data_IF_463723915644
#
_entry.id   IF_463723915644
#
_cell.length_a   1.000
_cell.length_b   1.000
_cell.length_c   1.000
_cell.angle_alpha   90.00
_cell.angle_beta   90.00
_cell.angle_gamma   90.00
#
_symmetry.space_group_name_H-M   'P 1'
#
loop_
_entity.id
_entity.type
_entity.pdbx_description
1 polymer ?
#
# COMPACT_ATOMS: atom_id res chain seq x y z
N UNK A 1 -28.14 3.99 2.13
CA UNK A 1 -26.79 3.60 2.75
C UNK A 1 -25.37 3.17 2.15
N UNK A 2 -24.27 4.03 1.51
CA UNK A 2 -23.70 3.83 0.42
C UNK A 2 -22.97 2.49 0.68
N UNK A 3 -22.25 2.21 -0.14
CA UNK A 3 -22.04 0.31 0.09
C UNK A 3 -20.55 0.39 0.09
N UNK A 4 -20.49 -0.13 0.99
CA UNK A 4 -18.75 -0.25 1.90
C UNK A 4 -18.20 -1.35 0.56
N UNK A 5 -17.66 -1.08 -0.10
CA UNK A 5 -16.81 -2.07 -1.15
C UNK A 5 -14.92 -2.19 -0.61
N UNK A 6 -14.91 -3.11 0.17
CA UNK A 6 -13.22 -3.27 0.26
C UNK A 6 -12.83 -4.56 -0.68
N UNK A 7 -11.90 -4.19 -1.48
CA UNK A 7 -11.13 -5.09 -1.91
C UNK A 7 -9.46 -5.26 -1.58
N UNK A 8 -8.82 -6.41 -1.31
CA UNK A 8 -9.70 -8.04 -1.18
C UNK A 8 -10.73 -8.10 0.12
N UNK A 9 -11.67 -8.89 -0.22
CA UNK A 9 -12.99 -8.62 1.05
C UNK A 9 -12.31 -9.27 1.97
N UNK A 10 -12.17 -8.20 2.98
CA UNK A 10 -11.87 -9.15 4.56
C UNK A 10 -12.57 -10.23 4.83
N UNK A 11 -11.87 -11.22 5.88
CA UNK A 11 -12.79 -12.63 5.85
C UNK A 11 -13.96 -12.18 6.52
N UNK A 12 -14.18 -10.95 7.77
CA UNK A 12 -14.98 -10.87 8.39
C UNK A 12 -15.08 -9.33 8.35
N UNK A 13 -16.28 -8.83 8.37
CA UNK A 13 -16.96 -7.22 8.03
C UNK A 13 -18.21 -7.15 8.70
N UNK A 14 -18.32 -6.60 10.04
CA UNK A 14 -19.65 -5.80 10.74
C UNK A 14 -19.60 -4.80 10.72
N UNK A 15 -20.51 -4.03 10.06
CA UNK A 15 -21.38 -2.48 10.38
C UNK A 15 -21.75 -2.06 12.08
N UNK A 16 -21.48 -1.04 12.08
CA UNK A 16 -21.74 -0.72 13.36
C UNK A 16 -22.63 1.24 12.75
N UNK A 17 -23.28 1.25 13.73
CA UNK A 17 -24.24 2.96 13.97
C UNK A 17 -22.69 3.89 13.81
N UNK A 18 -22.82 4.95 12.97
CA UNK A 18 -22.10 6.24 13.46
C UNK A 18 -21.05 6.11 12.59
N UNK A 19 -19.88 6.91 12.29
CA UNK A 19 -18.97 7.51 11.31
C UNK A 19 -17.60 8.14 12.35
N UNK A 20 -16.59 8.04 12.24
CA UNK A 20 -15.16 8.41 12.57
C UNK A 20 -14.81 9.67 11.54
N UNK A 21 -14.49 10.75 12.08
CA UNK A 21 -14.37 12.48 11.35
C UNK A 21 -13.11 11.96 11.29
N UNK A 22 -11.98 12.28 10.43
CA UNK A 22 -10.29 12.68 10.33
C UNK A 22 -10.35 13.81 10.04
N UNK A 23 -9.69 14.43 11.00
CA UNK A 23 -9.54 16.02 10.60
C UNK A 23 -7.79 16.89 11.08
N UNK A 24 -7.90 18.02 10.85
CA UNK A 24 -6.66 18.25 11.40
C UNK A 24 -6.06 18.34 12.85
N UNK A 25 -6.80 18.03 13.86
CA UNK A 25 -6.91 17.86 15.01
C UNK A 25 -6.50 16.44 15.79
N UNK A 26 -7.10 15.31 14.42
CA UNK A 26 -6.72 14.07 14.95
C UNK A 26 -5.43 13.77 15.27
N UNK A 27 -5.47 12.46 16.28
CA UNK A 27 -4.05 12.49 16.59
C UNK A 27 -3.77 10.86 16.46
N UNK A 28 -2.58 10.56 15.91
CA UNK A 28 -1.76 8.77 15.50
C UNK A 28 -1.27 8.55 16.82
N UNK A 29 -1.52 7.64 17.44
CA UNK A 29 -0.83 6.89 18.10
C UNK A 29 -0.27 5.60 18.11
N UNK A 30 0.48 5.24 18.51
CA UNK A 30 1.40 4.00 17.89
C UNK A 30 2.02 2.83 19.13
N UNK A 31 1.84 2.12 19.06
CA UNK A 31 2.85 1.19 19.95
C UNK A 31 3.79 0.97 19.33
N UNK A 32 4.83 -0.34 20.20
CA UNK A 32 5.97 -0.71 19.49
C UNK A 32 6.07 -1.54 18.64
N UNK A 33 6.67 -1.23 17.48
CA UNK A 33 6.95 -1.79 16.17
C UNK A 33 5.65 -1.41 15.21
N UNK A 34 4.70 -0.58 15.28
CA UNK A 34 3.79 0.03 14.59
C UNK A 34 4.24 0.71 13.90
N UNK A 35 3.91 0.71 12.63
CA UNK A 35 4.28 1.73 11.75
C UNK A 35 3.52 2.95 11.68
N UNK A 36 2.95 3.81 12.25
CA UNK A 36 2.24 4.84 12.87
C UNK A 36 2.72 6.44 12.14
N UNK A 37 4.11 6.56 11.70
CA UNK A 37 4.55 7.28 10.23
C UNK A 37 4.24 6.96 9.22
N UNK A 38 4.18 5.60 8.75
CA UNK A 38 3.81 5.41 7.65
C UNK A 38 2.09 5.96 7.23
N UNK A 39 1.52 5.44 8.23
CA UNK A 39 0.50 5.78 8.36
C UNK A 39 -0.20 7.48 7.90
N UNK A 40 0.26 8.21 8.89
CA UNK A 40 0.67 9.77 8.58
C UNK A 40 1.00 9.53 7.01
N UNK A 41 1.84 9.32 6.14
CA UNK A 41 2.59 9.68 5.15
C UNK A 41 1.41 9.51 3.97
N UNK A 42 0.40 8.13 4.48
CA UNK A 42 -0.47 7.86 3.75
C UNK A 42 -1.69 8.90 3.95
N UNK A 43 -2.32 9.80 4.77
CA UNK A 43 -2.98 10.29 5.14
C UNK A 43 -2.42 11.71 4.46
N UNK A 44 -1.46 12.10 4.33
CA UNK A 44 -0.72 13.55 4.74
C UNK A 44 -0.98 14.14 2.90
N UNK A 45 -1.03 13.69 2.03
CA UNK A 45 -1.02 14.48 0.60
C UNK A 45 -2.02 14.81 0.17
N UNK A 46 -3.34 13.79 0.67
CA UNK A 46 -4.57 14.09 -0.05
C UNK A 46 -5.06 15.17 1.15
N UNK A 47 -4.82 14.95 2.47
CA UNK A 47 -5.58 16.09 3.23
C UNK A 47 -5.14 17.09 4.12
N UNK A 48 -3.70 16.75 3.52
CA UNK A 48 -2.94 18.31 3.91
C UNK A 48 -2.62 18.50 5.57
N UNK A 49 -3.23 17.51 6.52
CA UNK A 49 -3.57 17.49 7.87
C UNK A 49 -1.43 17.26 8.23
N UNK A 50 -1.54 17.30 8.72
CA UNK A 50 0.21 17.40 10.30
C UNK A 50 -0.05 16.52 11.40
N UNK A 51 0.15 15.27 10.73
CA UNK A 51 -0.68 14.03 11.89
C UNK A 51 0.67 13.46 12.07
N UNK A 52 1.84 13.48 12.69
CA UNK A 52 2.91 12.90 13.31
C UNK A 52 2.31 11.72 14.10
N UNK A 53 3.08 11.00 13.72
CA UNK A 53 2.91 9.50 15.34
C UNK A 53 3.73 9.65 16.42
N UNK A 54 2.69 9.35 17.59
CA UNK A 54 3.01 9.39 18.78
C UNK A 54 3.10 8.38 19.55
N UNK A 55 3.87 8.30 20.42
CA UNK A 55 4.17 7.02 21.02
C UNK A 55 2.62 6.49 22.34
N UNK A 56 2.44 5.19 21.89
CA UNK A 56 1.16 4.52 22.66
C UNK A 56 1.25 4.28 24.05
N UNK A 57 0.95 5.11 25.14
CA UNK A 57 1.08 4.16 26.43
C UNK A 57 -0.74 3.95 26.91
N UNK A 58 -1.18 3.06 27.64
CA UNK A 58 -1.78 3.07 28.36
C UNK A 58 -3.18 3.68 28.92
N UNK A 59 -3.01 4.51 28.90
CA UNK A 59 -4.03 5.94 29.27
C UNK A 59 -4.52 6.30 27.95
N UNK A 60 -3.86 6.94 27.45
CA UNK A 60 -4.07 7.25 25.64
C UNK A 60 -5.03 6.05 25.32
N UNK A 61 -4.72 4.60 25.36
CA UNK A 61 -5.50 3.27 24.61
C UNK A 61 -6.50 3.45 25.17
N UNK A 62 -7.09 3.85 26.84
CA UNK A 62 -7.89 4.22 27.45
C UNK A 62 -8.89 5.07 27.42
N UNK A 63 -8.08 6.08 27.03
CA UNK A 63 -8.61 7.42 27.22
C UNK A 63 -9.32 8.40 25.45
N UNK A 64 -8.13 7.84 24.89
CA UNK A 64 -7.85 9.06 23.33
C UNK A 64 -9.36 8.95 22.94
N UNK A 65 -9.82 9.84 22.27
CA UNK A 65 -10.76 10.82 21.20
C UNK A 65 -9.86 11.43 19.93
N UNK A 66 -10.70 11.40 19.01
CA UNK A 66 -10.43 11.90 18.07
C UNK A 66 -8.90 11.33 17.70
N UNK A 67 -8.85 9.71 18.29
CA UNK A 67 -7.39 9.32 17.69
C UNK A 67 -7.49 8.15 16.58
N UNK A 68 -6.20 7.82 15.86
CA UNK A 68 -6.12 6.76 15.06
C UNK A 68 -4.97 5.79 16.03
N UNK A 69 -5.43 4.90 16.71
CA UNK A 69 -4.34 4.17 17.52
C UNK A 69 -4.27 3.10 17.08
N UNK A 70 -2.76 2.45 16.60
CA UNK A 70 -1.74 1.64 16.08
C UNK A 70 -1.62 0.36 17.44
N UNK A 71 -2.31 -0.32 18.07
CA UNK A 71 -2.09 -1.28 19.50
C UNK A 71 -1.68 -2.96 18.56
N UNK A 72 -0.37 -3.31 19.18
CA UNK A 72 0.76 -4.16 19.31
C UNK A 72 -0.48 -5.22 19.64
N UNK A 73 -1.03 -6.49 19.37
CA UNK A 73 -1.52 -7.07 19.98
C UNK A 73 -1.17 -8.63 19.89
N UNK A 74 -0.75 -9.01 20.92
CA UNK A 74 -0.22 -10.94 20.37
C UNK A 74 -1.34 -11.81 20.66
N UNK A 75 -2.64 -11.31 20.56
CA UNK A 75 -3.41 -12.44 20.43
C UNK A 75 -3.72 -12.84 18.89
N UNK A 76 -3.30 -11.80 18.16
CA UNK A 76 -2.83 -12.12 16.54
C UNK A 76 -2.01 -12.48 16.25
N UNK A 77 -1.85 -13.47 16.55
CA UNK A 77 -0.48 -15.16 15.73
C UNK A 77 -0.44 -15.03 14.55
N UNK A 78 -1.12 -14.70 13.74
CA UNK A 78 -0.52 -14.70 12.53
C UNK A 78 0.36 -13.32 11.83
N UNK A 79 1.22 -13.46 11.32
CA UNK A 79 1.84 -12.34 10.95
C UNK A 79 1.61 -10.95 9.86
N UNK A 80 0.24 -11.40 9.39
CA UNK A 80 -0.26 -10.86 8.30
C UNK A 80 -1.74 -10.03 8.98
N UNK A 81 -2.01 -11.01 9.70
CA UNK A 81 -3.41 -10.68 10.12
C UNK A 81 -3.69 -9.45 10.90
N UNK A 82 -4.91 -8.95 10.85
CA UNK A 82 -5.23 -7.67 11.98
C UNK A 82 -6.99 -7.39 12.23
N UNK A 83 -7.07 -6.90 13.17
CA UNK A 83 -8.06 -6.02 13.58
C UNK A 83 -8.19 -4.65 13.25
N UNK A 84 -9.46 -4.03 12.66
CA UNK A 84 -10.04 -2.75 12.55
C UNK A 84 -11.41 -2.52 12.92
N UNK A 85 -11.31 -1.84 13.95
CA UNK A 85 -12.29 -1.52 14.77
C UNK A 85 -12.39 0.14 14.89
N UNK A 86 -13.44 0.95 13.98
CA UNK A 86 -14.06 2.24 13.72
C UNK A 86 -14.97 2.37 15.05
N UNK A 87 -15.22 3.14 15.14
CA UNK A 87 -16.26 4.13 16.02
C UNK A 87 -16.02 5.63 15.84
N UNK A 88 -16.89 6.56 16.56
CA UNK A 88 -17.13 7.79 16.19
C UNK A 88 -16.07 8.36 16.44
N UNK A 89 -16.05 8.10 17.97
CA UNK A 89 -14.28 8.72 18.95
C UNK A 89 -12.73 8.40 18.85
N UNK A 90 -13.14 7.40 17.88
CA UNK A 90 -11.54 6.51 17.51
C UNK A 90 -11.87 5.28 16.47
N UNK A 91 -10.51 5.19 15.93
CA UNK A 91 -10.21 3.89 15.33
C UNK A 91 -8.98 3.60 15.63
N UNK A 92 -9.21 2.22 16.10
CA UNK A 92 -8.43 1.34 16.45
C UNK A 92 -7.72 0.38 15.38
N UNK A 93 -6.67 0.34 14.69
CA UNK A 93 -5.80 -0.95 14.53
C UNK A 93 -4.97 -1.50 15.28
N UNK A 94 -5.23 -3.62 15.08
CA UNK A 94 -4.73 -3.78 16.09
C UNK A 94 -3.68 -5.54 15.21
N UNK A 95 -2.42 -5.68 15.44
CA UNK A 95 -2.10 -6.76 14.67
C UNK A 95 -0.90 -7.19 15.42
N UNK A 96 -0.42 -8.52 15.09
CA UNK A 96 0.03 -9.17 16.05
C UNK A 96 1.82 -8.65 15.17
N UNK A 97 1.88 -7.89 14.29
CA UNK A 97 3.31 -7.68 13.79
C UNK A 97 2.76 -6.28 12.71
N UNK A 98 4.44 -6.03 11.87
CA UNK A 98 4.12 -4.99 11.12
C UNK A 98 3.37 -5.57 9.76
N UNK A 99 3.64 -6.23 9.57
CA UNK A 99 2.31 -6.75 7.96
C UNK A 99 1.19 -6.35 8.30
N UNK A 100 0.82 -6.71 9.32
CA UNK A 100 -0.06 -6.88 9.76
C UNK A 100 -0.99 -5.40 10.29
N UNK A 101 -0.12 -4.68 10.21
CA UNK A 101 -0.33 -3.37 10.38
C UNK A 101 -0.54 -2.59 8.69
N UNK A 102 0.48 -3.21 8.09
CA UNK A 102 0.50 -2.45 6.71
C UNK A 102 -0.72 -2.55 6.18
N UNK A 103 -1.61 -4.32 6.26
CA UNK A 103 -2.72 -5.00 5.90
C UNK A 103 -3.77 -3.99 6.35
N UNK A 104 -3.97 -3.78 7.53
CA UNK A 104 -5.07 -2.94 8.19
C UNK A 104 -4.80 -0.99 7.71
N UNK A 105 -4.16 -0.61 7.78
CA UNK A 105 -3.49 0.66 7.14
C UNK A 105 -4.23 0.49 5.52
N UNK A 106 -3.94 -0.31 4.58
CA UNK A 106 -4.68 -0.45 3.63
C UNK A 106 -6.24 -0.50 3.41
N UNK A 107 -6.44 -1.07 4.06
CA UNK A 107 -8.35 -1.42 4.38
C UNK A 107 -8.92 -0.36 5.34
N UNK A 108 -8.14 0.60 5.81
CA UNK A 108 -8.41 2.14 6.56
C UNK A 108 -8.60 2.69 4.92
N UNK A 109 -7.08 3.00 4.31
CA UNK A 109 -7.43 4.00 3.03
C UNK A 109 -8.46 3.72 2.38
N UNK A 110 -9.20 2.56 2.04
CA UNK A 110 -10.21 2.00 1.32
C UNK A 110 -11.37 2.33 1.64
N UNK A 111 -11.78 2.49 3.22
CA UNK A 111 -12.88 3.16 3.85
C UNK A 111 -13.18 4.34 3.95
N UNK A 112 -11.98 5.22 3.89
CA UNK A 112 -11.82 6.84 3.33
C UNK A 112 -12.66 7.39 2.17
N UNK A 113 -12.89 8.09 1.48
CA UNK A 113 -13.31 8.77 0.14
C UNK A 113 -11.99 8.76 -0.62
N UNK A 114 -12.29 8.14 -2.19
CA UNK A 114 -11.57 7.93 -3.23
C UNK A 114 -10.42 8.87 -3.13
N UNK A 115 -10.62 10.13 -2.67
CA UNK A 115 -9.74 11.54 -2.86
C UNK A 115 -8.59 11.29 -1.96
N UNK A 116 -8.35 10.26 -1.25
CA UNK A 116 -7.64 9.74 0.11
C UNK A 116 -6.11 9.26 -0.93
N UNK A 117 -6.46 8.73 -2.41
CA UNK A 117 -5.99 8.52 -3.13
C UNK A 117 -4.72 9.81 -3.75
N UNK A 118 -5.26 10.54 -3.66
CA UNK A 118 -4.45 11.98 -4.48
C UNK A 118 -3.19 12.09 -3.55
N UNK A 119 -1.80 12.50 -4.97
CA UNK A 119 -0.63 13.19 -4.35
C UNK A 119 -0.93 14.65 -3.74
N UNK A 120 -2.00 15.08 -3.90
CA UNK A 120 -1.81 16.53 -3.76
C UNK A 120 -3.21 16.61 -2.61
N UNK A 121 -3.36 18.31 -2.04
CA UNK A 121 -4.56 18.10 -0.98
C UNK A 121 -5.57 18.45 -1.64
N UNK A 122 -6.83 18.11 -1.07
CA UNK A 122 -8.22 17.99 -1.71
C UNK A 122 -9.11 18.62 -0.80
N UNK A 123 -9.66 19.57 -1.59
CA UNK A 123 -10.63 20.28 -1.14
C UNK A 123 -12.08 19.87 -0.72
N UNK A 124 -12.72 20.72 0.08
CA UNK A 124 -14.47 20.32 0.07
C UNK A 124 -14.34 18.62 0.38
N UNK A 125 -13.72 17.68 0.91
CA UNK A 125 -13.77 16.57 0.91
C UNK A 125 -13.85 16.09 2.82
N UNK A 126 -15.59 15.68 2.99
CA UNK A 126 -15.64 15.19 4.56
C UNK A 126 -14.75 13.73 4.69
N UNK A 127 -13.17 13.83 5.18
CA UNK A 127 -12.96 12.65 5.49
C UNK A 127 -13.53 11.45 6.43
N UNK A 128 -14.55 10.97 6.42
CA UNK A 128 -15.30 10.18 7.33
C UNK A 128 -15.17 8.91 6.74
N UNK A 129 -15.10 7.67 7.63
CA UNK A 129 -15.07 6.35 8.26
C UNK A 129 -16.14 5.83 8.67
N UNK A 130 -16.91 5.13 7.82
CA UNK A 130 -18.11 4.54 8.53
C UNK A 130 -17.85 3.44 9.76
N UNK A 131 -18.87 3.89 11.06
CA UNK A 131 -18.20 2.54 12.19
C UNK A 131 -18.63 1.31 11.34
N UNK A 132 -17.49 0.32 12.01
CA UNK A 132 -17.29 -0.99 11.53
C UNK A 132 -16.16 -1.71 12.80
N UNK A 133 -16.25 -3.13 12.07
CA UNK A 133 -15.52 -4.15 12.79
C UNK A 133 -14.92 -5.22 11.59
N UNK A 134 -13.58 -5.03 11.28
CA UNK A 134 -13.32 -5.94 10.35
C UNK A 134 -11.97 -7.11 11.10
N UNK A 135 -12.23 -8.06 11.13
CA UNK A 135 -11.45 -9.31 11.61
C UNK A 135 -10.74 -9.92 9.61
N UNK A 136 -8.97 -9.98 9.91
CA UNK A 136 -8.77 -10.19 8.54
C UNK A 136 -7.74 -10.58 8.74
N UNK A 137 -7.43 -11.80 7.49
CA UNK A 137 -5.79 -12.47 7.48
C UNK A 137 -6.26 -13.45 6.06
N UNK A 138 -4.88 -12.75 5.57
CA UNK A 138 -4.99 -13.78 3.90
C UNK A 138 -4.88 -15.26 3.74
N UNK A 139 -5.90 -15.29 3.01
CA UNK A 139 -5.65 -17.07 2.75
C UNK A 139 -5.05 -18.01 2.01
N UNK A 140 -3.64 -17.17 1.31
CA UNK A 140 -2.39 -17.42 0.96
C UNK A 140 -1.56 -16.49 1.41
N UNK A 141 -0.17 -17.06 2.15
CA UNK A 141 0.87 -16.26 2.05
C UNK A 141 1.63 -15.56 1.30
N UNK A 142 1.58 -16.52 0.46
CA UNK A 142 1.92 -15.85 -1.52
C UNK A 142 1.26 -15.35 -2.04
N UNK A 143 1.13 -13.66 -2.27
CA UNK A 143 0.42 -13.36 -3.11
C UNK A 143 1.45 -12.23 -4.22
N UNK A 144 1.46 -12.97 -5.14
CA UNK A 144 2.88 -12.02 -5.68
C UNK A 144 2.17 -11.61 -7.35
N UNK A 145 3.21 -10.25 -7.70
CA UNK A 145 2.70 -9.66 -9.18
C UNK A 145 3.99 -9.63 -9.83
N UNK A 146 4.60 -10.19 -10.97
CA UNK A 146 5.39 -9.85 -11.93
C UNK A 146 5.47 -9.10 -12.49
N UNK A 147 6.60 -8.41 -12.99
CA UNK A 147 6.89 -7.21 -14.34
C UNK A 147 7.86 -7.46 -14.76
N UNK A 148 7.80 -7.69 -15.92
CA UNK A 148 9.20 -7.78 -17.01
C UNK A 148 9.50 -6.66 -17.56
N UNK A 149 10.50 -6.23 -17.48
CA UNK A 149 11.22 -5.63 -17.44
C UNK A 149 12.55 -5.88 -18.76
N UNK A 150 12.43 -6.69 -19.02
CA UNK A 150 13.59 -7.78 -19.98
C UNK A 150 12.67 -7.06 -21.66
N UNK A 151 11.45 -7.21 -21.77
CA UNK A 151 11.33 -6.71 -23.04
C UNK A 151 11.08 -5.56 -23.17
N UNK A 152 10.26 -4.58 -22.40
CA UNK A 152 10.51 -2.86 -21.90
C UNK A 152 10.46 -2.58 -20.93
N UNK A 153 11.64 -1.61 -21.08
CA UNK A 153 12.19 -0.95 -19.79
C UNK A 153 10.49 0.09 -19.30
N UNK A 154 10.70 -0.26 -17.90
CA UNK A 154 9.86 1.24 -17.52
C UNK A 154 10.75 1.95 -16.48
N UNK A 155 10.56 3.35 -16.57
CA UNK A 155 10.84 4.24 -15.30
C UNK A 155 10.82 4.02 -13.98
N UNK A 156 11.86 4.07 -13.19
CA UNK A 156 11.84 3.90 -11.78
C UNK A 156 10.72 4.53 -11.28
N UNK A 157 10.07 5.57 -11.77
CA UNK A 157 8.86 6.13 -10.79
C UNK A 157 7.27 5.14 -11.00
N UNK A 158 7.18 4.71 -12.32
CA UNK A 158 6.72 3.69 -12.62
C UNK A 158 6.57 2.20 -11.62
N UNK A 159 7.47 2.02 -11.82
CA UNK A 159 7.85 0.92 -11.04
C UNK A 159 7.83 0.72 -9.52
N UNK A 160 7.52 1.73 -8.90
CA UNK A 160 7.23 2.64 -7.45
C UNK A 160 6.13 2.17 -7.67
N UNK A 161 5.68 3.39 -8.42
CA UNK A 161 3.62 3.29 -8.19
C UNK A 161 3.05 2.05 -8.61
N UNK A 162 3.84 0.88 -9.26
CA UNK A 162 3.73 -0.47 -9.44
C UNK A 162 3.28 -0.95 -7.96
N UNK A 163 4.69 -0.78 -7.34
CA UNK A 163 4.67 -1.68 -6.03
C UNK A 163 3.61 -1.21 -5.06
N UNK A 164 3.90 0.53 -5.00
CA UNK A 164 2.31 1.37 -4.08
C UNK A 164 1.18 0.60 -4.24
N UNK A 165 0.87 0.10 -5.43
CA UNK A 165 -0.58 -0.12 -5.71
C UNK A 165 -0.51 -1.46 -5.51
N UNK A 166 0.29 -2.44 -5.85
CA UNK A 166 0.58 -4.06 -5.23
C UNK A 166 0.13 -3.86 -3.84
N UNK A 167 0.93 -2.82 -2.74
CA UNK A 167 0.38 -3.20 -1.42
C UNK A 167 -0.87 -2.61 -1.29
N UNK A 168 -1.45 -1.50 -1.58
CA UNK A 168 -2.77 -1.41 -1.56
C UNK A 168 -3.73 -2.42 -1.69
N UNK A 169 -3.74 -3.30 -2.18
CA UNK A 169 -4.31 -4.42 -3.16
C UNK A 169 -3.96 -6.16 -1.90
N UNK A 170 -2.63 -5.37 -0.78
CA UNK A 170 -2.28 -6.49 -0.03
C UNK A 170 -1.27 -7.58 -0.66
N UNK A 171 -0.79 -7.51 -1.98
CA UNK A 171 0.42 -8.33 -2.37
C UNK A 171 1.28 -8.21 -1.59
N UNK A 172 2.38 -9.07 -1.77
CA UNK A 172 3.28 -8.98 -0.76
C UNK A 172 4.37 -9.83 -1.39
N UNK A 173 4.83 -9.61 -2.26
CA UNK A 173 5.78 -9.95 -3.33
C UNK A 173 5.72 -9.84 -4.50
N UNK A 174 6.56 -8.93 -4.67
CA UNK A 174 7.37 -8.26 -6.17
C UNK A 174 8.65 -9.38 -7.37
N UNK A 175 7.54 -10.09 -7.90
CA UNK A 175 8.41 -10.71 -8.95
C UNK A 175 8.99 -9.93 -10.19
N UNK A 176 10.38 -9.33 -10.32
CA UNK A 176 11.41 -8.13 -11.12
C UNK A 176 12.04 -8.95 -12.18
N UNK A 177 11.14 -9.18 -13.43
CA UNK A 177 12.34 -9.85 -13.94
C UNK A 177 12.59 -9.14 -15.21
N UNK A 178 14.47 -9.11 -14.87
CA UNK A 178 15.14 -8.31 -14.81
C UNK A 178 15.87 -8.25 -16.02
N UNK A 179 15.73 -9.82 -17.18
CA UNK A 179 16.46 -10.18 -17.53
C UNK A 179 16.05 -11.37 -19.12
N UNK A 180 16.36 -10.66 -20.23
CA UNK A 180 15.80 -11.78 -21.24
C UNK A 180 16.33 -11.56 -22.63
N UNK A 181 16.08 -12.53 -23.89
CA UNK A 181 17.18 -12.44 -24.86
C UNK A 181 17.63 -11.10 -25.59
N UNK A 182 15.86 -9.73 -24.88
CA UNK A 182 16.00 -8.88 -25.90
C UNK A 182 16.78 -8.04 -24.70
N UNK A 183 16.93 -8.24 -23.80
CA UNK A 183 17.49 -6.83 -22.69
C UNK A 183 17.92 -7.59 -21.67
N UNK A 184 19.07 -6.99 -20.83
CA UNK A 184 19.32 -6.97 -19.29
C UNK A 184 19.94 -5.94 -18.57
N UNK A 185 18.76 -5.97 -17.39
CA UNK A 185 18.36 -4.53 -16.76
C UNK A 185 19.41 -4.74 -15.65
N UNK A 186 20.07 -5.32 -15.06
CA UNK A 186 20.50 -5.49 -13.78
C UNK A 186 22.27 -5.24 -14.08
N UNK A 187 22.68 -4.11 -13.49
CA UNK A 187 24.25 -3.58 -13.54
C UNK A 187 24.90 -4.85 -12.31
N UNK A 188 25.99 -5.52 -13.36
CA UNK A 188 26.80 -6.24 -12.34
C UNK A 188 27.99 -6.10 -13.01
N UNK A 189 28.64 -5.37 -11.82
CA UNK A 189 29.63 -4.45 -12.20
C UNK A 189 31.09 -5.59 -12.97
N UNK A 190 30.85 -6.69 -12.16
CA UNK A 190 32.80 -7.56 -12.49
C UNK A 190 32.31 -7.58 -14.31
N UNK A 191 31.09 -7.55 -14.59
CA UNK A 191 30.59 -7.86 -15.93
C UNK A 191 29.99 -6.46 -17.06
N UNK A 192 30.80 -6.04 -16.64
CA UNK A 192 29.83 -3.97 -17.83
C UNK A 192 29.50 -4.32 -18.88
N UNK A 193 30.07 -5.35 -19.90
CA UNK A 193 29.29 -5.83 -20.92
C UNK A 193 27.81 -6.08 -20.79
N UNK A 194 27.11 -6.22 -19.63
CA UNK A 194 25.98 -7.14 -19.81
C UNK A 194 24.82 -5.49 -19.49
N UNK A 195 25.36 -4.49 -19.25
CA UNK A 195 24.66 -3.11 -19.26
C UNK A 195 25.06 -2.36 -20.51
N UNK A 196 26.18 -2.12 -21.10
CA UNK A 196 26.58 -1.64 -21.99
C UNK A 196 26.19 -2.03 -23.37
N UNK A 197 25.99 -3.41 -23.44
CA UNK A 197 25.73 -3.65 -25.16
C UNK A 197 24.44 -4.40 -24.18
N UNK A 198 23.90 -5.65 -23.25
CA UNK A 198 23.19 -6.26 -23.16
C UNK A 198 21.54 -5.23 -22.68
N UNK A 199 21.97 -4.30 -22.42
CA UNK A 199 20.76 -3.72 -22.13
C UNK A 199 19.81 -3.11 -23.65
N UNK A 200 20.65 -3.64 -24.45
CA UNK A 200 20.62 -3.01 -25.87
C UNK A 200 19.84 -3.59 -27.09
N UNK A 201 18.89 -3.40 -27.85
CA UNK A 201 18.72 -4.29 -29.09
C UNK A 201 18.79 -3.03 -30.20
N UNK A 202 19.05 -3.25 -31.25
CA UNK A 202 18.86 -2.93 -32.18
C UNK A 202 17.65 -2.06 -32.89
N UNK A 203 16.29 -3.47 -33.24
CA UNK A 203 15.82 -3.10 -33.41
C UNK A 203 14.14 -3.91 -32.63
N UNK A 204 13.28 -3.49 -32.84
CA UNK A 204 11.80 -3.93 -32.16
C UNK A 204 11.02 -4.44 -33.27
N UNK A 205 10.15 -6.19 -32.90
CA UNK A 205 9.63 -6.74 -34.03
C UNK A 205 7.96 -5.76 -33.62
N UNK A 206 7.68 -5.68 -34.77
CA UNK A 206 6.04 -5.21 -35.62
C UNK A 206 5.31 -6.00 -34.75
N UNK A 207 4.13 -5.62 -34.63
CA UNK A 207 3.55 -7.14 -33.63
C UNK A 207 2.64 -7.42 -34.92
N UNK A 208 2.36 -6.61 -35.80
CA UNK A 208 1.35 -6.81 -37.10
C UNK A 208 2.09 -8.18 -37.98
N UNK A 209 3.76 -8.15 -37.54
CA UNK A 209 3.91 -8.57 -39.11
C UNK A 209 5.36 -8.94 -38.25
N UNK A 210 5.75 -10.84 -37.86
CA UNK A 210 6.31 -10.98 -36.89
C UNK A 210 7.71 -11.22 -37.99
N UNK A 211 7.82 -11.33 -39.76
CA UNK A 211 9.07 -10.89 -40.26
C UNK A 211 9.43 -9.68 -40.27
N UNK A 212 9.36 -8.43 -40.05
CA UNK A 212 9.74 -7.18 -39.89
C UNK A 212 9.96 -7.05 -38.38
N UNK A 213 10.79 -5.73 -38.41
CA UNK A 213 11.84 -4.90 -37.54
C UNK A 213 11.00 -3.36 -37.71
N UNK A 214 10.94 -2.67 -36.82
CA UNK A 214 11.52 -1.14 -36.86
C UNK A 214 12.37 -0.37 -37.07
N UNK A 215 13.44 -1.23 -36.65
CA UNK A 215 15.14 -0.01 -37.20
C UNK A 215 15.20 0.63 -36.58
N UNK A 216 14.57 0.57 -35.13
CA UNK A 216 14.85 1.38 -34.40
C UNK A 216 15.27 1.19 -33.09
N UNK A 217 16.85 1.63 -32.68
CA UNK A 217 17.11 0.97 -31.20
C UNK A 217 16.39 1.33 -29.99
N UNK A 218 16.72 0.54 -28.93
CA UNK A 218 16.20 0.59 -28.13
C UNK A 218 17.21 -0.55 -26.30
N UNK A 219 16.74 0.55 -25.98
CA UNK A 219 17.85 -0.10 -24.43
C UNK A 219 17.50 0.79 -23.13
N UNK A 220 17.65 0.35 -22.27
CA UNK A 220 17.79 0.95 -20.99
C UNK A 220 18.41 0.10 -19.76
#
# INVERSE_FOLDING_TARGET
>A
MTEITLFPQPQQLERKPGRFTLNAHTRIFAGDGAPGEMLANYLHPATGFDLPAQPLDDDILANATNALLLVPSADIAAAEAYKLDVRPERVALRAGGRKGFLHAIQSLRQLLPPQILADSPQDDVAWEIPALSISDAPAFGWRGLHLDVGRHMFPVEFIKKFIDTMAFYKFNTFHWHLTEDQGWRLEIKKYPRLTEVGAYRAQTQIPTDPNQWDGKPYGG
#
